data_IF_066250770279
#
_entry.id   IF_066250770279
#
_cell.length_a   1.000
_cell.length_b   1.000
_cell.length_c   1.000
_cell.angle_alpha   90.00
_cell.angle_beta   90.00
_cell.angle_gamma   90.00
#
_symmetry.space_group_name_H-M   'P 1'
#
loop_
_entity.id
_entity.type
_entity.pdbx_description
1 polymer ?
#
# COMPACT_ATOMS: atom_id res chain seq x y z
N UNK A 1 -13.37 -15.99 -18.16
CA UNK A 1 -13.21 -15.31 -16.87
C UNK A 1 -13.56 -13.78 -17.19
N UNK A 2 -14.47 -13.18 -16.30
CA UNK A 2 -14.13 -11.14 -16.45
C UNK A 2 -12.80 -10.89 -15.56
N UNK A 3 -12.41 -9.89 -16.38
CA UNK A 3 -11.13 -9.63 -15.88
C UNK A 3 -11.70 -8.55 -14.40
N UNK A 4 -11.07 -8.40 -13.71
CA UNK A 4 -11.32 -7.71 -12.80
C UNK A 4 -11.76 -6.65 -12.87
N UNK A 5 -12.42 -5.65 -12.12
CA UNK A 5 -12.87 -4.22 -12.42
C UNK A 5 -11.79 -3.49 -11.71
N UNK A 6 -11.07 -2.64 -12.77
CA UNK A 6 -10.43 -1.31 -12.37
C UNK A 6 -10.43 -0.53 -11.40
N UNK A 7 -10.10 -0.42 -10.78
CA UNK A 7 -10.24 -0.29 -9.11
C UNK A 7 -9.69 1.28 -9.30
N UNK A 8 -8.66 1.28 -9.67
CA UNK A 8 -7.23 2.76 -9.40
C UNK A 8 -7.00 2.95 -11.29
N UNK A 9 -7.13 4.09 -11.62
CA UNK A 9 -6.64 4.18 -12.80
C UNK A 9 -4.85 4.73 -12.30
N UNK A 10 -4.07 4.17 -12.98
CA UNK A 10 -2.54 3.84 -12.79
C UNK A 10 -2.02 4.99 -13.55
N UNK A 11 -2.58 5.42 -14.55
CA UNK A 11 -1.67 6.42 -15.17
C UNK A 11 -1.81 7.67 -15.03
N UNK A 12 -3.12 8.39 -13.98
CA UNK A 12 -3.67 9.28 -13.15
C UNK A 12 -3.23 9.07 -11.53
N UNK A 13 -2.63 8.23 -10.97
CA UNK A 13 -2.06 7.33 -9.80
C UNK A 13 -0.54 8.11 -10.21
N UNK A 14 0.39 7.80 -11.30
CA UNK A 14 1.65 7.99 -11.22
C UNK A 14 1.49 9.46 -11.57
N UNK A 15 0.93 10.28 -12.47
CA UNK A 15 0.69 11.85 -12.46
C UNK A 15 0.82 12.39 -11.52
N UNK A 16 -0.05 12.02 -10.86
CA UNK A 16 -0.29 12.73 -9.37
C UNK A 16 0.45 12.77 -8.22
N UNK A 17 1.58 11.37 -8.40
CA UNK A 17 2.80 11.40 -7.95
C UNK A 17 4.07 12.22 -8.04
N UNK A 18 3.75 12.16 -9.86
CA UNK A 18 4.99 13.10 -10.43
C UNK A 18 4.66 14.30 -10.00
N UNK A 19 3.15 15.08 -9.83
CA UNK A 19 2.86 16.48 -9.34
C UNK A 19 3.32 16.46 -7.82
N UNK A 20 3.13 15.74 -6.99
CA UNK A 20 3.72 15.98 -5.94
C UNK A 20 4.97 15.64 -5.35
N UNK A 21 5.54 15.13 -6.14
CA UNK A 21 7.37 15.21 -6.29
C UNK A 21 7.70 16.80 -6.49
N UNK A 22 7.36 16.95 -7.34
CA UNK A 22 7.55 18.56 -7.69
C UNK A 22 7.26 19.61 -7.02
N UNK A 23 6.49 18.96 -5.72
CA UNK A 23 6.01 20.16 -4.97
C UNK A 23 7.51 20.61 -3.90
N UNK A 24 7.57 22.07 -3.94
CA UNK A 24 7.98 22.38 -2.65
C UNK A 24 8.30 22.06 -1.55
N UNK A 25 6.80 21.53 -0.90
CA UNK A 25 6.76 20.83 0.33
C UNK A 25 6.66 19.26 -0.04
N UNK A 26 7.50 18.74 -0.76
CA UNK A 26 7.01 16.95 -0.79
C UNK A 26 7.59 16.17 0.35
N UNK A 27 8.65 16.41 0.34
CA UNK A 27 9.17 16.50 1.76
C UNK A 27 8.18 15.88 3.18
N UNK A 28 8.13 16.69 3.42
CA UNK A 28 7.05 17.39 4.54
C UNK A 28 5.53 16.35 4.26
N UNK A 29 4.93 16.42 2.80
CA UNK A 29 3.83 15.31 2.83
C UNK A 29 4.11 14.04 2.36
N UNK A 30 5.22 13.24 2.97
CA UNK A 30 5.84 12.49 3.30
C UNK A 30 5.75 11.93 4.90
N UNK A 31 4.82 12.65 5.55
CA UNK A 31 4.79 12.43 6.86
C UNK A 31 4.50 11.00 7.33
N UNK A 32 3.34 10.62 6.26
CA UNK A 32 2.49 9.24 6.67
C UNK A 32 3.52 8.01 6.44
N UNK A 33 4.32 8.07 5.16
CA UNK A 33 4.98 7.17 5.33
C UNK A 33 6.34 6.89 5.86
N UNK A 34 6.76 8.25 6.58
CA UNK A 34 8.31 8.03 7.50
C UNK A 34 7.71 7.38 8.36
N UNK A 35 6.07 8.03 9.05
CA UNK A 35 5.46 7.03 10.46
C UNK A 35 5.18 5.57 10.51
N UNK A 36 4.91 5.32 9.39
CA UNK A 36 4.78 3.65 8.43
C UNK A 36 5.89 3.13 8.82
N UNK A 37 6.98 3.67 8.17
CA UNK A 37 8.07 3.07 7.66
C UNK A 37 9.05 3.09 9.07
N UNK A 38 9.05 4.27 9.65
CA UNK A 38 9.68 3.81 11.56
C UNK A 38 8.62 2.40 12.32
N UNK A 39 7.64 2.56 11.81
CA UNK A 39 6.49 1.43 12.87
C UNK A 39 7.30 -0.20 12.35
N UNK A 40 7.41 0.28 11.31
CA UNK A 40 7.92 -1.31 10.52
C UNK A 40 8.82 -1.51 11.41
N UNK A 41 9.81 -1.18 10.96
CA UNK A 41 11.34 -0.96 12.12
C UNK A 41 11.28 -1.25 13.09
N UNK A 42 10.13 -0.66 14.01
CA UNK A 42 10.31 -1.39 15.26
C UNK A 42 9.86 -2.83 15.34
N UNK A 43 8.74 -2.98 14.86
CA UNK A 43 7.92 -4.06 14.83
C UNK A 43 9.20 -5.15 14.17
N UNK A 44 10.20 -5.20 13.07
CA UNK A 44 11.39 -5.91 12.78
C UNK A 44 12.53 -5.94 14.27
N UNK A 45 12.56 -5.10 14.68
CA UNK A 45 13.12 -5.42 16.30
C UNK A 45 13.03 -6.07 17.37
N UNK A 46 11.66 -6.63 17.28
CA UNK A 46 10.59 -7.46 17.65
C UNK A 46 11.12 -8.72 17.44
N UNK A 47 11.06 -8.80 16.08
CA UNK A 47 11.18 -10.29 15.42
C UNK A 47 12.83 -10.40 15.85
N UNK A 48 13.13 -11.19 16.85
CA UNK A 48 14.68 -11.37 16.98
C UNK A 48 14.98 -12.18 15.76
N UNK A 49 15.17 -11.68 14.70
CA UNK A 49 15.66 -12.20 12.78
C UNK A 49 16.52 -11.38 12.72
N UNK A 50 17.43 -11.61 12.10
CA UNK A 50 18.18 -11.15 10.89
C UNK A 50 17.86 -11.33 9.52
N UNK A 51 17.17 -10.59 8.75
CA UNK A 51 17.04 -10.41 7.28
C UNK A 51 17.91 -9.90 6.18
N UNK A 52 18.38 -11.19 5.22
CA UNK A 52 19.54 -10.85 4.65
C UNK A 52 19.31 -10.75 3.14
N UNK A 53 17.93 -11.10 2.66
CA UNK A 53 17.66 -10.59 1.28
C UNK A 53 16.18 -10.13 1.55
N UNK A 54 15.80 -8.55 2.12
CA UNK A 54 14.73 -7.80 2.50
C UNK A 54 14.42 -7.08 0.72
N UNK A 55 12.89 -7.17 0.79
CA UNK A 55 12.76 -6.57 -0.75
C UNK A 55 11.70 -5.60 0.11
N UNK A 56 11.27 -3.74 -0.60
CA UNK A 56 9.96 -3.40 -0.62
C UNK A 56 9.54 -3.30 -1.49
N UNK A 57 7.96 -3.27 -1.76
CA UNK A 57 7.21 -3.11 -2.68
C UNK A 57 6.66 -1.39 -2.52
N UNK A 58 7.00 -0.55 -3.31
CA UNK A 58 6.47 0.51 -2.56
C UNK A 58 6.67 2.18 -3.65
N UNK A 59 5.16 2.88 -3.84
CA UNK A 59 5.73 3.82 -4.57
C UNK A 59 6.14 5.36 -4.07
N UNK A 60 6.97 4.72 -3.39
CA UNK A 60 7.68 5.84 -2.41
C UNK A 60 9.18 5.54 -2.40
N UNK A 61 10.08 5.36 -2.95
CA UNK A 61 11.38 4.31 -3.26
C UNK A 61 12.37 5.25 -1.98
N UNK A 62 12.43 6.86 -1.78
CA UNK A 62 13.03 7.82 -1.29
C UNK A 62 12.53 7.28 0.26
N UNK A 63 11.91 6.80 0.72
CA UNK A 63 11.48 6.40 2.19
C UNK A 63 11.82 5.35 2.86
N UNK A 64 11.81 4.32 1.74
CA UNK A 64 11.74 2.57 2.52
C UNK A 64 12.84 2.30 1.93
N UNK A 65 13.70 2.77 1.04
CA UNK A 65 15.09 2.51 0.48
C UNK A 65 15.86 2.14 1.86
N UNK A 66 15.60 2.34 2.85
CA UNK A 66 16.56 2.20 3.93
C UNK A 66 16.10 0.62 4.59
N UNK A 67 15.10 -0.05 4.24
CA UNK A 67 14.26 -1.64 4.73
C UNK A 67 14.86 -2.31 3.48
N UNK A 68 15.35 -1.77 2.50
CA UNK A 68 16.24 -2.78 1.67
C UNK A 68 15.72 -2.35 0.25
N UNK A 69 16.36 -3.11 -0.76
CA UNK A 69 15.68 -3.00 -2.18
C UNK A 69 14.12 -2.45 -2.44
N UNK A 70 13.88 -1.20 -3.06
CA UNK A 70 12.74 -1.08 -3.63
C UNK A 70 12.08 -1.62 -5.07
N UNK A 71 11.12 -1.90 -5.12
CA UNK A 71 9.95 -2.08 -6.67
C UNK A 71 9.39 -1.60 -6.92
N UNK A 72 8.39 -1.22 -8.21
CA UNK A 72 7.58 -0.33 -7.82
C UNK A 72 6.18 -0.91 -7.88
N UNK A 73 5.36 -0.67 -7.03
CA UNK A 73 3.72 -1.07 -6.68
C UNK A 73 2.83 -1.45 -8.07
N UNK A 74 3.47 -1.85 -8.96
CA UNK A 74 2.98 -2.03 -10.43
C UNK A 74 1.87 -3.28 -10.21
N UNK A 75 0.94 -3.30 -10.76
CA UNK A 75 -0.10 -4.38 -11.15
C UNK A 75 0.74 -5.72 -11.20
N UNK A 76 1.58 -5.76 -11.51
CA UNK A 76 2.81 -6.94 -11.85
C UNK A 76 3.93 -6.83 -11.12
N UNK A 77 4.20 -7.43 -9.83
CA UNK A 77 5.24 -6.74 -8.83
C UNK A 77 6.85 -7.61 -9.86
N UNK A 78 7.71 -6.72 -9.84
CA UNK A 78 9.11 -7.07 -10.37
C UNK A 78 9.52 -8.04 -9.33
N UNK A 79 9.35 -9.33 -8.92
CA UNK A 79 9.26 -9.64 -7.82
C UNK A 79 10.16 -11.15 -7.99
N UNK A 80 11.54 -11.29 -7.64
CA UNK A 80 11.76 -12.87 -7.97
C UNK A 80 11.44 -13.82 -6.87
N UNK A 81 10.90 -15.16 -7.24
CA UNK A 81 10.08 -16.13 -6.58
C UNK A 81 11.21 -16.66 -6.14
N UNK A 82 10.84 -17.02 -4.51
CA UNK A 82 11.62 -17.78 -3.32
C UNK A 82 13.10 -16.97 -3.27
N UNK A 83 13.00 -16.12 -3.34
CA UNK A 83 14.41 -14.93 -3.79
C UNK A 83 14.89 -14.61 -2.14
N UNK A 84 13.23 -13.70 -1.11
CA UNK A 84 13.65 -13.10 0.01
C UNK A 84 13.10 -14.17 1.03
N UNK A 85 13.80 -13.57 1.88
CA UNK A 85 13.43 -13.79 3.53
C UNK A 85 12.41 -12.50 4.10
N UNK A 86 12.44 -11.17 3.51
CA UNK A 86 11.63 -10.24 3.89
C UNK A 86 10.94 -9.44 3.00
N UNK A 87 9.57 -9.77 2.93
CA UNK A 87 8.51 -8.65 1.60
C UNK A 87 7.83 -7.53 2.87
N UNK A 88 8.16 -6.27 2.31
CA UNK A 88 7.48 -5.22 3.22
C UNK A 88 6.45 -4.50 1.48
N UNK A 89 5.20 -4.95 1.61
CA UNK A 89 4.27 -4.37 0.92
C UNK A 89 3.97 -2.89 1.27
N UNK A 90 4.79 -1.49 1.49
CA UNK A 90 4.96 -0.34 1.94
C UNK A 90 4.20 0.87 1.33
N UNK A 91 2.62 1.11 1.94
CA UNK A 91 1.47 2.25 2.05
C UNK A 91 1.26 2.19 0.00
N UNK A 92 0.75 1.11 -0.26
CA UNK A 92 0.55 0.80 -1.70
C UNK A 92 -0.67 -0.53 -1.97
N UNK A 93 -0.96 -0.71 -1.31
CA UNK A 93 -2.09 -2.11 -1.00
C UNK A 93 -3.06 -1.67 -1.46
N UNK A 94 -3.81 -0.47 -1.30
CA UNK A 94 -4.95 0.27 -1.46
C UNK A 94 -5.03 0.83 -3.10
N UNK A 95 -3.84 0.98 -3.59
CA UNK A 95 -3.73 1.88 -4.63
C UNK A 95 -3.98 0.01 -5.89
N UNK A 96 -4.06 -0.78 -5.50
CA UNK A 96 -3.40 -2.18 -6.03
C UNK A 96 -5.16 -2.46 -6.95
N UNK A 97 -5.12 -2.56 -8.36
CA UNK A 97 -6.37 -3.35 -8.83
C UNK A 97 -6.58 -4.81 -8.53
N UNK A 98 -5.24 -5.60 -8.45
CA UNK A 98 -6.09 -7.02 -7.82
C UNK A 98 -4.65 -7.38 -6.50
N UNK A 99 -5.39 -6.27 -5.04
CA UNK A 99 -4.75 -6.59 -3.84
C UNK A 99 -4.30 -8.26 -3.55
N UNK A 100 -5.23 -9.07 -3.96
CA UNK A 100 -4.80 -10.30 -3.63
C UNK A 100 -3.72 -11.19 -4.90
N UNK A 101 -4.08 -10.53 -5.94
CA UNK A 101 -2.82 -11.14 -7.12
C UNK A 101 -1.61 -10.51 -6.45
N UNK A 102 -1.65 -9.09 -5.95
CA UNK A 102 -0.43 -8.62 -5.24
C UNK A 102 0.60 -9.28 -3.99
N UNK A 103 -0.57 -9.55 -3.13
CA UNK A 103 -0.20 -10.58 -1.90
C UNK A 103 0.40 -12.15 -2.64
N UNK A 104 0.10 -12.66 -3.74
CA UNK A 104 0.13 -14.18 -3.66
C UNK A 104 1.24 -13.67 -4.54
N UNK A 105 1.92 -12.79 -5.13
CA UNK A 105 3.11 -12.43 -5.84
C UNK A 105 4.16 -12.56 -4.66
N UNK A 106 4.13 -11.67 -3.52
CA UNK A 106 4.09 -11.46 -2.42
C UNK A 106 4.93 -12.64 -1.67
N UNK A 107 3.85 -13.71 -1.65
CA UNK A 107 3.97 -15.17 -0.86
C UNK A 107 4.86 -16.16 -1.69
N UNK A 108 4.88 -15.96 -3.39
CA UNK A 108 5.96 -16.34 -4.17
C UNK A 108 7.48 -15.95 -3.98
N UNK A 109 7.34 -14.66 -3.84
CA UNK A 109 9.02 -14.13 -4.07
C UNK A 109 9.67 -14.70 -2.39
N UNK A 110 8.74 -15.05 -1.57
CA UNK A 110 9.00 -15.21 0.15
C UNK A 110 9.53 -16.56 -0.29
N UNK A 111 11.05 -17.08 0.37
CA UNK A 111 11.49 -17.95 0.90
C UNK A 111 10.72 -18.73 1.62
N UNK A 112 10.85 -20.25 2.03
CA UNK A 112 10.38 -21.05 3.26
C UNK A 112 10.35 -20.42 4.53
N UNK A 113 9.88 -20.13 5.61
CA UNK A 113 9.71 -18.98 6.54
C UNK A 113 10.24 -17.80 6.44
N UNK A 114 10.25 -17.37 5.55
CA UNK A 114 10.09 -15.68 5.06
C UNK A 114 8.51 -15.06 5.83
N UNK A 115 9.33 -13.63 6.39
CA UNK A 115 7.95 -12.78 7.19
C UNK A 115 7.59 -11.99 5.57
N UNK A 116 6.33 -11.36 5.61
CA UNK A 116 5.77 -10.61 5.16
C UNK A 116 5.10 -9.87 5.86
N UNK A 117 5.31 -8.17 5.95
CA UNK A 117 4.87 -7.46 6.43
C UNK A 117 4.12 -6.05 5.20
N UNK A 118 2.52 -6.14 5.87
CA UNK A 118 2.20 -5.07 4.67
C UNK A 118 1.36 -3.90 5.63
N UNK A 119 1.92 -2.75 5.10
CA UNK A 119 0.97 -1.30 5.67
C UNK A 119 0.71 -0.38 4.98
N UNK A 120 -0.67 -0.18 5.15
CA UNK A 120 -1.36 0.44 4.47
C UNK A 120 -2.42 0.85 5.54
N UNK A 121 -3.74 2.27 4.52
CA UNK A 121 -4.52 2.58 5.27
C UNK A 121 -5.90 1.25 5.13
N UNK A 122 -6.63 1.00 6.03
CA UNK A 122 -7.55 0.56 6.53
C UNK A 122 -8.51 0.46 7.50
N UNK A 123 -9.71 -0.26 7.34
CA UNK A 123 -10.92 -0.07 8.30
C UNK A 123 -11.18 1.59 8.54
N UNK A 124 -11.49 2.39 9.21
CA UNK A 124 -12.22 3.93 9.41
C UNK A 124 -11.31 4.83 8.78
N UNK A 125 -10.29 4.69 8.09
CA UNK A 125 -9.30 5.98 7.37
C UNK A 125 -10.42 6.53 6.61
N UNK A 126 -10.00 7.84 7.10
CA UNK A 126 -10.84 8.68 6.27
C UNK A 126 -12.47 8.35 6.39
N UNK A 127 -12.72 7.75 6.81
CA UNK A 127 -14.41 7.95 7.34
C UNK A 127 -14.84 8.88 7.91
N UNK A 128 -14.83 10.10 8.42
CA UNK A 128 -15.26 11.19 8.86
C UNK A 128 -15.60 12.05 7.33
N UNK A 129 -14.11 12.41 6.96
CA UNK A 129 -13.92 12.78 5.11
C UNK A 129 -14.83 12.49 4.40
N UNK A 130 -15.05 10.98 4.60
CA UNK A 130 -16.28 10.34 3.37
C UNK A 130 -17.75 10.54 4.40
N UNK A 131 -18.08 10.25 5.11
CA UNK A 131 -19.35 10.51 5.99
C UNK A 131 -19.31 12.49 5.41
N UNK A 132 -18.53 13.19 5.86
CA UNK A 132 -19.07 15.07 5.53
C UNK A 132 -19.02 15.50 4.48
N UNK A 133 -17.98 14.53 3.43
CA UNK A 133 -18.43 14.91 2.32
C UNK A 133 -19.68 14.55 1.41
N UNK A 134 -19.99 13.20 2.05
CA UNK A 134 -21.84 12.54 1.66
C UNK A 134 -22.70 12.98 1.59
N UNK A 135 -22.78 14.16 2.95
CA UNK A 135 -24.00 14.94 3.50
C UNK A 135 -24.08 16.03 2.84
N UNK A 136 -22.90 16.60 2.81
CA UNK A 136 -22.54 18.12 1.86
C UNK A 136 -22.87 17.90 0.33
N UNK A 137 -22.76 16.99 -0.25
CA UNK A 137 -22.94 17.16 -1.98
C UNK A 137 -24.60 16.23 -1.62
N UNK A 138 -25.20 15.59 -0.76
CA UNK A 138 -26.28 15.10 -0.97
C UNK A 138 -27.26 16.46 -0.69
N UNK A 139 -27.06 16.94 0.47
CA UNK A 139 -27.79 18.51 0.39
C UNK A 139 -27.54 19.44 -0.44
N UNK A 140 -26.24 19.90 -1.16
CA UNK A 140 -26.56 20.98 -2.62
C UNK A 140 -26.40 19.90 -3.71
N UNK A 141 -26.66 19.10 -4.18
CA UNK A 141 -26.86 18.21 -5.58
C UNK A 141 -28.03 17.56 -5.53
N UNK A 142 -28.57 16.84 -4.35
CA UNK A 142 -29.33 15.65 -4.10
C UNK A 142 -28.81 14.23 -4.75
N UNK A 143 -27.75 14.31 -4.87
CA UNK A 143 -27.38 13.04 -4.83
C UNK A 143 -25.66 12.43 -4.24
N UNK A 144 -25.23 11.41 -4.51
CA UNK A 144 -23.75 11.11 -3.75
C UNK A 144 -22.62 10.63 -5.18
N UNK A 145 -21.47 11.43 -4.92
CA UNK A 145 -20.69 10.66 -6.01
C UNK A 145 -19.52 9.82 -4.93
N UNK A 146 -18.63 8.79 -5.22
CA UNK A 146 -17.47 8.39 -4.21
C UNK A 146 -16.57 9.11 -4.62
N UNK A 147 -16.69 10.23 -3.68
CA UNK A 147 -15.61 11.06 -3.14
C UNK A 147 -14.06 10.05 -2.66
N UNK A 148 -14.36 9.42 -1.26
CA UNK A 148 -13.28 8.96 -0.60
C UNK A 148 -13.44 7.31 -1.00
N UNK A 149 -12.92 6.59 -1.52
CA UNK A 149 -13.22 5.45 -1.70
C UNK A 149 -13.07 4.70 -0.35
N UNK A 150 -14.17 3.56 0.04
CA UNK A 150 -13.71 2.68 1.76
C UNK A 150 -12.73 2.19 1.60
N UNK A 151 -11.90 1.90 2.22
CA UNK A 151 -10.82 0.99 2.73
C UNK A 151 -10.99 -0.23 2.93
N UNK A 152 -9.88 -1.51 2.86
CA UNK A 152 -10.24 -2.71 3.50
C UNK A 152 -10.69 -3.20 4.68
N UNK A 153 -11.24 -4.01 4.87
CA UNK A 153 -11.43 -3.63 6.57
C UNK A 153 -10.26 -5.28 6.93
N UNK A 154 -9.37 -4.87 8.20
CA UNK A 154 -8.31 -5.32 8.52
C UNK A 154 -8.65 -6.81 8.75
N UNK A 155 -9.93 -7.68 8.80
CA UNK A 155 -10.11 -8.91 9.18
C UNK A 155 -10.38 -9.72 7.80
N UNK A 156 -10.93 -9.10 6.63
CA UNK A 156 -11.10 -9.44 5.52
C UNK A 156 -9.90 -9.67 4.56
N UNK A 157 -8.79 -8.75 4.59
CA UNK A 157 -7.51 -8.85 4.59
C UNK A 157 -6.56 -10.15 5.76
N UNK A 158 -6.61 -9.61 6.62
CA UNK A 158 -5.88 -11.00 7.03
C UNK A 158 -6.86 -12.27 7.01
N UNK A 159 -7.96 -12.36 6.59
CA UNK A 159 -8.69 -13.85 6.16
C UNK A 159 -7.74 -14.56 4.98
N UNK A 160 -7.50 -13.28 3.81
CA UNK A 160 -6.77 -14.19 2.71
C UNK A 160 -5.33 -14.03 3.02
N UNK A 161 -4.69 -13.84 3.75
CA UNK A 161 -3.57 -14.23 3.94
C UNK A 161 -3.16 -15.34 4.41
N UNK A 162 -4.03 -16.33 5.07
CA UNK A 162 -4.52 -17.45 6.07
C UNK A 162 -4.43 -18.80 4.26
#
# INVERSE_FOLDING_TARGET
MSQPPVLTDRSTLLRHRQRARSHPDHDGSLFLHRLASADVQERLKEVNRTFTSPVVVSGQPEIWSELGPVVADDDGLSLTPAAHDLVIHAMSLHWANDPLGQLLQCRRALRPDGLFIAAFPGGRTLHELRSSLAEAESQVTGGLSPRVLPMGEVRDLGALMQ
#
